data_IF_950525365065
#
_entry.id   IF_950525365065
#
_cell.length_a   1.000
_cell.length_b   1.000
_cell.length_c   1.000
_cell.angle_alpha   90.00
_cell.angle_beta   90.00
_cell.angle_gamma   90.00
#
_symmetry.space_group_name_H-M   'P 1'
#
loop_
_entity.id
_entity.type
_entity.pdbx_description
1 polymer ?
#
# COMPACT_ATOMS: atom_id res chain seq x y z
N UNK A 1 -4.23 8.02 -12.94
CA UNK A 1 -5.00 7.35 -12.06
C UNK A 1 -4.65 7.82 -10.72
N UNK A 2 -4.88 8.15 -9.50
CA UNK A 2 -5.25 8.87 -8.16
C UNK A 2 -5.27 7.84 -7.04
N UNK A 3 -4.91 7.16 -6.98
CA UNK A 3 -4.90 5.80 -5.52
C UNK A 3 -5.03 6.86 -4.23
N UNK A 4 -5.40 6.60 -2.97
CA UNK A 4 -4.70 6.66 -1.66
C UNK A 4 -4.95 5.64 -1.20
N UNK A 5 -4.34 6.11 0.04
CA UNK A 5 -3.53 4.20 0.94
C UNK A 5 -3.93 4.69 2.27
N UNK A 6 -4.38 5.49 3.19
CA UNK A 6 -4.59 6.16 4.18
C UNK A 6 -4.71 5.36 5.61
N UNK A 7 -3.88 5.36 6.62
CA UNK A 7 -3.64 5.11 7.45
C UNK A 7 -2.59 4.79 8.79
N UNK A 8 -2.38 5.16 9.76
CA UNK A 8 -1.80 5.52 10.86
C UNK A 8 -0.97 3.59 11.29
N UNK A 9 -0.01 3.29 10.23
CA UNK A 9 0.77 1.84 10.52
C UNK A 9 1.86 2.11 9.43
N UNK A 10 2.54 1.01 9.65
CA UNK A 10 3.71 0.48 8.88
C UNK A 10 3.08 -0.16 7.38
N UNK A 11 2.66 0.58 6.68
CA UNK A 11 1.85 0.04 5.14
C UNK A 11 3.27 0.43 4.27
N UNK A 12 4.45 1.55 3.89
CA UNK A 12 5.09 1.58 2.99
C UNK A 12 5.52 0.65 2.58
N UNK A 13 5.72 -0.42 3.03
CA UNK A 13 6.75 -1.62 2.07
C UNK A 13 5.41 -2.61 1.33
N UNK A 14 4.24 -1.93 1.39
CA UNK A 14 2.89 -2.75 0.54
C UNK A 14 2.53 -1.69 -0.54
N UNK A 15 2.96 -0.52 -0.45
CA UNK A 15 2.65 1.03 -1.11
C UNK A 15 3.77 0.46 -2.00
N UNK A 16 5.15 0.86 -2.04
CA UNK A 16 6.44 0.35 -2.62
C UNK A 16 6.00 -0.43 -3.87
N UNK A 17 6.22 -1.95 -3.10
CA UNK A 17 5.55 -2.97 -3.43
C UNK A 17 4.34 -2.91 -4.58
N UNK A 18 3.34 -2.17 -4.56
CA UNK A 18 2.67 -1.90 -5.14
C UNK A 18 3.05 -1.25 -6.77
N UNK A 19 3.80 0.00 -5.94
CA UNK A 19 3.93 0.66 -6.95
C UNK A 19 4.97 0.13 -7.90
N UNK A 20 5.79 -0.47 -7.51
CA UNK A 20 7.08 -1.61 -8.48
C UNK A 20 6.15 -2.54 -9.28
N UNK A 21 5.09 -2.82 -9.10
CA UNK A 21 4.36 -4.21 -9.90
C UNK A 21 3.55 -3.06 -10.54
N UNK A 22 2.27 -2.39 -10.04
CA UNK A 22 1.86 -1.34 -11.11
C UNK A 22 3.00 -0.89 -12.51
N UNK A 23 4.33 -0.46 -12.10
CA UNK A 23 4.74 0.10 -13.16
C UNK A 23 5.57 -0.96 -13.91
N UNK A 24 6.12 -2.37 -13.24
CA UNK A 24 6.71 -3.19 -14.17
C UNK A 24 5.28 -3.82 -15.00
N UNK A 25 4.16 -3.66 -14.25
CA UNK A 25 3.02 -3.71 -15.66
C UNK A 25 2.76 -3.22 -16.48
N UNK A 26 2.19 -1.65 -16.17
CA UNK A 26 1.94 -0.70 -16.92
C UNK A 26 2.93 0.09 -17.64
N UNK A 27 4.11 -0.53 -17.92
CA UNK A 27 5.41 0.49 -18.00
C UNK A 27 5.45 1.65 -17.78
N UNK A 28 4.28 2.49 -17.08
CA UNK A 28 4.22 3.48 -16.57
C UNK A 28 4.68 4.26 -15.97
N UNK A 29 4.91 5.89 -16.02
CA UNK A 29 5.51 6.74 -14.47
C UNK A 29 4.61 6.49 -13.74
N UNK A 30 5.10 5.81 -12.22
CA UNK A 30 4.14 5.61 -10.83
C UNK A 30 5.13 6.75 -9.95
N UNK A 31 4.33 7.71 -9.20
CA UNK A 31 4.81 8.26 -8.26
C UNK A 31 3.90 7.98 -6.90
N UNK A 32 5.10 7.65 -5.96
CA UNK A 32 4.04 7.48 -4.67
C UNK A 32 4.38 8.95 -3.94
N UNK A 33 3.33 9.41 -3.38
CA UNK A 33 3.24 10.81 -2.66
C UNK A 33 3.15 10.30 -1.17
N UNK A 34 4.14 10.78 0.00
CA UNK A 34 3.45 10.98 1.47
C UNK A 34 3.74 11.76 2.05
N UNK A 35 3.04 11.81 3.17
CA UNK A 35 3.31 12.92 4.33
C UNK A 35 4.77 12.53 5.64
N UNK A 36 5.18 11.33 5.09
CA UNK A 36 6.16 10.98 5.88
C UNK A 36 7.45 10.60 5.06
N UNK A 37 8.08 11.23 5.20
CA UNK A 37 9.57 11.08 4.32
C UNK A 37 10.77 9.79 4.59
N UNK A 38 10.59 9.59 5.55
CA UNK A 38 11.52 8.80 6.88
C UNK A 38 11.33 7.09 6.05
N UNK A 39 10.26 6.73 5.70
CA UNK A 39 10.82 5.25 5.22
C UNK A 39 10.67 5.54 3.69
N UNK A 40 11.27 6.22 2.97
CA UNK A 40 11.02 6.43 1.45
C UNK A 40 12.67 6.95 1.22
N UNK A 41 13.75 7.16 2.56
CA UNK A 41 14.44 7.70 2.28
C UNK A 41 15.77 7.14 1.39
N UNK A 42 15.30 5.83 1.34
CA UNK A 42 16.55 4.95 0.73
C UNK A 42 15.66 4.08 -0.38
N UNK A 43 14.63 4.62 -1.01
CA UNK A 43 14.16 4.34 -2.22
C UNK A 43 14.65 5.65 -3.69
N UNK A 44 14.98 6.30 -3.36
CA UNK A 44 15.98 7.16 -3.98
C UNK A 44 16.62 6.73 -5.25
N UNK A 45 16.59 5.49 -5.87
CA UNK A 45 17.72 5.52 -6.61
C UNK A 45 17.09 5.17 -8.29
N UNK A 46 17.91 5.15 -9.03
CA UNK A 46 17.97 5.54 -10.23
C UNK A 46 17.02 3.98 -10.95
N UNK A 47 17.54 2.53 -10.40
CA UNK A 47 16.68 1.55 -10.49
C UNK A 47 15.53 1.11 -10.34
N UNK A 48 14.90 1.85 -9.59
CA UNK A 48 13.32 1.55 -9.22
C UNK A 48 12.52 1.76 -10.00
N UNK A 49 12.82 3.09 -10.94
CA UNK A 49 11.61 4.01 -11.65
C UNK A 49 10.62 4.57 -11.00
N UNK A 50 10.78 4.29 -9.74
CA UNK A 50 9.21 5.61 -9.30
C UNK A 50 9.75 6.45 -8.74
N UNK A 51 8.95 7.52 -8.52
CA UNK A 51 9.41 8.64 -7.97
C UNK A 51 8.97 9.14 -6.55
N UNK A 52 9.24 9.13 -5.72
CA UNK A 52 8.78 9.58 -4.31
C UNK A 52 8.72 11.15 -4.57
N UNK A 53 7.32 11.89 -3.88
CA UNK A 53 7.30 12.95 -3.30
C UNK A 53 6.76 13.62 -2.20
N UNK A 54 6.93 14.41 -1.62
CA UNK A 54 7.02 14.71 -0.50
C UNK A 54 5.69 15.45 -0.14
N UNK A 55 4.61 15.51 0.69
CA UNK A 55 3.45 16.02 0.74
C UNK A 55 2.80 16.65 -0.13
N UNK A 56 2.87 16.94 -1.62
CA UNK A 56 2.46 17.61 -2.76
C UNK A 56 3.29 16.62 -4.31
N UNK A 57 2.59 16.27 -5.18
CA UNK A 57 2.56 15.50 -5.94
C UNK A 57 3.34 16.75 -7.23
N UNK A 58 5.00 17.02 -6.83
CA UNK A 58 5.42 17.70 -7.90
C UNK A 58 6.28 16.92 -9.61
N UNK A 59 6.17 15.12 -9.36
CA UNK A 59 6.64 14.63 -10.40
C UNK A 59 5.21 14.14 -11.41
N UNK A 60 5.55 14.39 -12.32
CA UNK A 60 4.17 14.11 -13.79
C UNK A 60 4.53 12.91 -13.80
N UNK A 61 3.32 12.35 -12.96
CA UNK A 61 3.56 10.31 -13.36
C UNK A 61 1.80 9.93 -13.84
N UNK A 62 2.05 9.08 -14.55
CA UNK A 62 0.72 8.48 -15.34
C UNK A 62 -0.49 8.20 -13.83
N UNK A 63 0.26 7.03 -13.00
CA UNK A 63 -0.47 6.63 -11.63
C UNK A 63 0.57 7.69 -10.61
N UNK A 64 -0.13 8.26 -9.30
CA UNK A 64 -0.08 8.69 -8.00
C UNK A 64 -0.58 7.31 -7.18
N UNK A 65 0.42 7.58 -6.35
CA UNK A 65 -0.12 6.80 -4.86
C UNK A 65 0.24 7.61 -3.75
N UNK A 66 -1.07 7.94 -3.04
CA UNK A 66 -0.89 8.44 -2.01
C UNK A 66 -1.00 7.72 -0.82
N UNK A 67 0.39 7.89 0.21
CA UNK A 67 0.74 6.84 1.34
C UNK A 67 0.39 7.89 2.41
N UNK A 68 -0.47 8.42 2.74
CA UNK A 68 -0.57 9.16 4.24
C UNK A 68 -1.38 8.29 5.08
N UNK A 69 -1.12 9.47 6.34
CA UNK A 69 -1.20 8.72 7.75
C UNK A 69 -2.72 9.13 8.64
N UNK A 70 -2.69 10.69 8.08
CA UNK A 70 -3.78 11.29 8.82
C UNK A 70 -4.79 11.79 8.18
N UNK A 71 -4.59 12.17 6.56
CA UNK A 71 -5.78 12.40 6.24
C UNK A 71 -6.22 12.02 4.90
N UNK A 72 -7.44 11.82 4.23
CA UNK A 72 -7.94 11.48 2.98
C UNK A 72 -8.12 12.56 2.21
N UNK A 73 -6.89 12.70 0.84
CA UNK A 73 -6.88 13.60 0.00
C UNK A 73 -8.07 14.80 -0.51
N UNK A 74 -8.24 16.04 -0.32
CA UNK A 74 -9.44 16.77 -1.35
C UNK A 74 -9.65 16.74 -2.51
N UNK A 75 -8.84 16.03 -3.22
CA UNK A 75 -9.00 15.87 -4.83
C UNK A 75 -9.61 14.75 -4.95
N UNK A 76 -10.22 14.31 -6.11
CA UNK A 76 -10.85 12.83 -6.66
C UNK A 76 -10.02 12.08 -7.11
N UNK A 77 -10.29 10.88 -5.96
CA UNK A 77 -9.18 9.57 -6.22
C UNK A 77 -10.45 8.61 -7.34
N UNK A 78 -9.66 7.99 -7.87
CA UNK A 78 -9.94 6.51 -8.35
C UNK A 78 -10.23 5.15 -7.71
N UNK A 79 -9.52 5.48 -6.49
CA UNK A 79 -9.26 4.05 -5.62
C UNK A 79 -9.13 4.42 -3.98
N UNK A 80 -9.60 4.46 -2.92
CA UNK A 80 -9.39 4.38 -1.82
C UNK A 80 -9.05 3.04 -0.87
N UNK A 81 -7.85 3.27 -0.45
CA UNK A 81 -8.19 1.98 0.74
C UNK A 81 -7.35 2.34 1.78
N UNK A 82 -8.14 1.98 2.80
CA UNK A 82 -8.31 2.68 4.33
C UNK A 82 -7.12 1.29 4.81
N UNK A 83 -6.31 1.86 5.99
CA UNK A 83 -5.52 0.72 6.28
C UNK A 83 -5.02 1.26 8.05
N UNK A 84 -5.31 0.29 8.70
CA UNK A 84 -5.14 0.20 10.37
C UNK A 84 -4.38 -1.25 10.73
N UNK A 85 -3.83 -1.19 11.93
CA UNK A 85 -3.40 -1.87 13.06
C UNK A 85 -4.19 -2.58 13.97
N UNK A 86 -3.86 -3.29 14.76
CA UNK A 86 -4.42 -4.42 15.81
C UNK A 86 -4.36 -2.57 17.39
N UNK A 87 -3.67 -1.94 17.37
CA UNK A 87 -3.75 -0.61 18.31
C UNK A 87 -4.43 -0.11 18.18
N UNK A 88 -5.28 0.37 19.25
CA UNK A 88 -6.36 0.96 19.50
C UNK A 88 -6.12 2.60 19.05
N UNK A 89 -4.62 3.43 19.18
CA UNK A 89 -4.71 4.52 18.63
C UNK A 89 -5.21 4.47 16.77
N UNK A 90 -4.71 3.03 16.15
CA UNK A 90 -4.41 3.28 14.39
C UNK A 90 -6.39 2.84 14.61
N UNK A 91 -7.00 2.44 15.42
CA UNK A 91 -8.23 1.70 15.18
C UNK A 91 -9.32 3.28 15.05
N UNK A 92 -9.22 4.09 16.55
CA UNK A 92 -9.18 5.46 16.73
C UNK A 92 -9.13 5.89 15.22
N UNK A 93 -7.84 6.28 14.57
CA UNK A 93 -7.81 7.06 13.40
C UNK A 93 -8.43 6.27 12.46
N UNK A 94 -8.91 5.00 12.25
CA UNK A 94 -9.69 4.51 11.02
C UNK A 94 -10.78 5.54 11.30
N UNK A 95 -11.48 5.23 12.42
CA UNK A 95 -12.89 6.16 12.25
C UNK A 95 -13.05 7.51 12.01
N UNK A 96 -11.84 8.07 12.56
CA UNK A 96 -11.48 9.07 12.22
C UNK A 96 -11.36 9.92 10.49
N UNK A 97 -10.62 8.69 10.17
CA UNK A 97 -10.70 8.76 8.85
C UNK A 97 -12.22 8.12 7.94
N UNK A 98 -12.74 7.63 8.30
CA UNK A 98 -14.14 7.38 7.33
C UNK A 98 -14.81 8.45 7.77
N UNK A 99 -14.91 9.50 8.81
CA UNK A 99 -15.90 10.49 8.70
C UNK A 99 -15.00 11.27 8.13
N UNK A 100 -13.90 11.45 7.76
CA UNK A 100 -13.47 11.99 5.86
C UNK A 100 -14.06 11.40 4.46
N UNK A 101 -14.91 10.33 4.30
CA UNK A 101 -15.23 9.82 3.31
C UNK A 101 -16.00 10.43 3.01
N UNK A 102 -16.43 11.28 1.89
CA UNK A 102 -17.30 12.03 1.04
C UNK A 102 -17.91 11.57 -0.09
N UNK A 103 -16.97 11.58 -0.88
CA UNK A 103 -17.11 11.19 -2.35
C UNK A 103 -16.58 10.05 -3.16
N UNK A 104 -15.80 9.34 -2.28
CA UNK A 104 -14.94 7.67 -2.37
C UNK A 104 -15.28 7.07 -1.53
N UNK A 105 -16.38 6.03 -1.95
CA UNK A 105 -16.10 5.09 -1.06
C UNK A 105 -14.73 4.14 -1.26
N UNK A 106 -14.43 3.71 -0.10
CA UNK A 106 -13.12 2.98 0.92
C UNK A 106 -13.47 1.79 -0.40
N UNK A 107 -12.84 0.53 -1.17
CA UNK A 107 -12.37 -0.34 -2.09
C UNK A 107 -12.01 -1.32 -1.02
N UNK A 108 -11.71 -1.36 0.07
CA UNK A 108 -11.29 -2.18 1.47
C UNK A 108 -10.61 -1.56 2.54
N UNK A 109 -10.37 -2.52 3.62
CA UNK A 109 -9.54 -1.63 4.53
C UNK A 109 -8.34 -2.94 4.64
N UNK A 110 -6.93 -2.41 4.07
CA UNK A 110 -6.38 -3.21 4.76
C UNK A 110 -5.28 -3.53 6.65
N UNK A 111 -5.49 -4.51 6.73
CA UNK A 111 -5.28 -4.73 8.18
C UNK A 111 -3.91 -5.20 8.74
N UNK A 112 -3.23 -4.67 9.06
CA UNK A 112 -1.32 -5.04 9.25
C UNK A 112 -1.71 -5.84 10.66
N UNK A 113 -1.51 -6.85 10.59
CA UNK A 113 -1.30 -7.55 11.95
C UNK A 113 -0.21 -7.50 12.81
N UNK A 114 0.08 -7.37 13.47
CA UNK A 114 0.95 -7.21 14.72
C UNK A 114 0.51 -8.84 15.90
N UNK A 115 2.05 -8.99 16.15
CA UNK A 115 2.29 -10.22 17.42
C UNK A 115 1.14 -9.74 18.19
N UNK A 116 0.04 -10.50 18.45
CA UNK A 116 -0.76 -9.63 19.69
C UNK A 116 -1.72 -10.75 19.93
N UNK A 117 -2.40 -10.74 21.04
CA UNK A 117 -3.55 -11.05 21.67
C UNK A 117 -5.00 -11.18 21.15
N UNK A 118 -4.77 -10.14 20.57
CA UNK A 118 -6.14 -9.55 19.87
C UNK A 118 -6.32 -10.62 18.45
N UNK A 119 -7.83 -11.18 18.20
CA UNK A 119 -7.89 -11.86 16.87
C UNK A 119 -8.09 -10.72 15.78
N UNK A 120 -8.31 -11.12 14.46
CA UNK A 120 -8.56 -10.45 13.73
C UNK A 120 -10.57 -9.74 13.28
N UNK A 121 -10.72 -11.24 14.03
CA UNK A 121 -12.43 -10.87 13.96
C UNK A 121 -12.74 -9.94 14.71
N UNK A 122 -11.55 -9.40 15.66
CA UNK A 122 -12.37 -8.53 16.86
C UNK A 122 -11.93 -7.58 16.02
N UNK A 123 -10.83 -7.34 15.35
CA UNK A 123 -10.51 -5.87 14.58
C UNK A 123 -11.90 -5.83 13.21
N UNK A 124 -11.94 -6.47 12.41
CA UNK A 124 -12.77 -6.41 11.50
C UNK A 124 -14.19 -5.79 12.22
N UNK A 125 -14.86 -6.43 12.96
CA UNK A 125 -15.93 -5.97 14.05
C UNK A 125 -15.80 -4.66 14.54
N UNK A 126 -14.51 -4.33 14.62
CA UNK A 126 -14.66 -2.73 15.36
C UNK A 126 -14.83 -1.58 13.82
N UNK A 127 -14.27 -2.61 12.50
CA UNK A 127 -14.22 -1.23 11.32
C UNK A 127 -15.80 -0.90 11.47
N UNK A 128 -15.85 0.35 11.04
CA UNK A 128 -17.35 0.88 11.02
C UNK A 128 -17.98 1.18 9.87
N UNK A 129 -17.57 0.55 8.90
CA UNK A 129 -18.15 0.46 7.69
C UNK A 129 -17.73 -1.20 6.66
N UNK A 130 -18.97 -1.31 5.71
CA UNK A 130 -18.39 -3.01 5.04
C UNK A 130 -18.15 -3.06 3.83
N UNK A 131 -16.89 -2.97 4.30
CA UNK A 131 -15.98 -3.25 2.68
C UNK A 131 -15.01 -4.28 3.07
N UNK A 132 -14.60 -5.21 1.88
CA UNK A 132 -13.70 -6.19 1.90
C UNK A 132 -12.35 -5.92 3.00
N UNK A 133 -12.09 -6.99 3.68
CA UNK A 133 -10.67 -7.00 4.19
C UNK A 133 -9.67 -7.59 3.45
N UNK A 134 -8.52 -6.66 3.57
CA UNK A 134 -7.43 -7.24 2.94
C UNK A 134 -6.07 -7.40 4.05
N UNK A 135 -5.44 -8.64 3.95
CA UNK A 135 -4.61 -9.26 5.64
C UNK A 135 -3.52 -9.13 5.58
N UNK A 136 -2.71 -9.08 6.03
CA UNK A 136 -1.03 -9.75 5.89
C UNK A 136 -0.58 -9.16 7.53
N UNK A 137 0.75 -9.97 8.22
CA UNK A 137 1.16 -10.16 9.22
C UNK A 137 2.29 -8.80 8.98
N UNK A 138 2.65 -8.43 10.30
CA UNK A 138 3.64 -7.19 10.50
C UNK A 138 5.09 -8.70 11.13
N UNK A 139 5.62 -9.26 10.17
CA UNK A 139 6.93 -9.60 10.52
C UNK A 139 8.38 -9.49 9.62
N UNK A 140 9.27 -9.83 10.05
CA UNK A 140 10.66 -9.86 9.00
C UNK A 140 10.80 -9.86 7.51
N UNK A 141 9.81 -11.21 7.53
CA UNK A 141 9.64 -11.79 5.94
C UNK A 141 9.12 -10.75 5.16
N UNK A 142 8.05 -9.78 5.79
CA UNK A 142 7.38 -8.98 4.60
C UNK A 142 8.66 -7.67 4.80
N UNK A 143 9.44 -7.64 5.04
CA UNK A 143 10.30 -6.09 5.78
C UNK A 143 11.26 -6.34 3.99
N UNK A 144 10.85 -5.60 3.18
CA UNK A 144 11.44 -5.73 2.13
C UNK A 144 12.63 -4.97 1.84
N UNK A 145 13.77 -5.86 2.32
CA UNK A 145 15.25 -5.19 1.60
C UNK A 145 15.33 -4.60 0.62
N UNK A 146 14.97 -3.01 1.02
CA UNK A 146 15.48 -2.11 0.15
C UNK A 146 16.74 -1.96 -0.19
N UNK A 147 17.31 -1.83 -1.28
CA UNK A 147 18.83 -1.71 -1.61
C UNK A 147 18.77 -0.06 -1.79
N UNK A 148 19.86 0.67 -1.45
CA UNK A 148 19.96 2.01 -1.57
C UNK A 148 20.19 2.28 -2.89
N UNK A 149 20.36 1.68 -3.73
CA UNK A 149 20.04 2.08 -5.22
C UNK A 149 18.58 1.87 -6.04
N UNK A 150 17.89 1.39 -5.23
CA UNK A 150 16.32 1.56 -5.90
C UNK A 150 16.14 -0.07 -5.94
N UNK A 151 17.15 -0.98 -5.75
CA UNK A 151 16.44 -2.19 -5.67
C UNK A 151 15.24 -2.94 -4.83
N UNK A 152 14.83 -3.98 -4.81
CA UNK A 152 13.98 -4.86 -4.33
C UNK A 152 14.08 -6.27 -4.11
N UNK A 153 14.62 -7.16 -3.14
CA UNK A 153 14.83 -7.99 -3.23
C UNK A 153 13.08 -8.98 -2.73
N UNK A 154 12.59 -9.49 -4.03
CA UNK A 154 11.59 -10.35 -3.62
C UNK A 154 11.71 -11.33 -2.99
N UNK A 155 12.57 -12.27 -3.17
CA UNK A 155 13.25 -13.46 -2.87
C UNK A 155 12.35 -14.14 -1.94
N UNK A 156 11.92 -13.80 -0.79
CA UNK A 156 11.85 -14.20 0.55
C UNK A 156 10.24 -13.49 0.69
N UNK A 157 9.53 -12.93 0.31
CA UNK A 157 8.35 -12.46 0.50
C UNK A 157 7.04 -13.23 1.03
N UNK A 158 6.91 -13.08 2.18
CA UNK A 158 5.52 -13.94 2.83
C UNK A 158 4.36 -13.97 1.67
N UNK A 159 4.07 -15.01 1.98
CA UNK A 159 2.70 -15.63 1.35
C UNK A 159 1.46 -14.30 1.39
N UNK A 160 0.93 -14.38 2.74
CA UNK A 160 0.20 -13.34 3.11
C UNK A 160 0.58 -11.96 2.44
N UNK A 161 1.64 -11.32 3.08
CA UNK A 161 1.67 -10.11 2.29
C UNK A 161 2.21 -9.70 0.80
N UNK A 162 2.13 -11.08 -0.08
CA UNK A 162 2.24 -11.09 -1.47
C UNK A 162 0.79 -11.65 -2.02
N UNK A 163 -0.35 -11.76 -1.33
CA UNK A 163 -1.39 -12.33 -1.28
C UNK A 163 -2.47 -10.99 -1.35
N UNK A 164 -1.85 -10.05 -0.42
CA UNK A 164 -2.87 -8.76 -0.13
C UNK A 164 -2.40 -8.25 -1.33
N UNK A 165 -0.79 -7.80 -1.53
CA UNK A 165 -0.34 -7.16 -2.42
C UNK A 165 -1.27 -7.35 -4.14
N UNK A 166 -1.34 -8.82 -4.08
CA UNK A 166 -2.39 -9.45 -5.16
C UNK A 166 -3.89 -8.68 -5.23
N UNK A 167 -4.25 -9.32 -4.22
CA UNK A 167 -5.77 -8.38 -4.27
C UNK A 167 -5.96 -7.01 -4.59
N UNK A 168 -4.94 -6.20 -3.73
CA UNK A 168 -5.32 -4.65 -4.11
C UNK A 168 -5.09 -4.80 -5.76
N UNK A 169 -4.00 -5.20 -6.13
CA UNK A 169 -4.02 -4.30 -7.37
C UNK A 169 -5.21 -5.44 -8.44
N UNK A 170 -5.74 -6.60 -8.21
CA UNK A 170 -6.91 -7.00 -8.56
C UNK A 170 -8.39 -5.42 -8.45
N UNK A 171 -8.24 -4.86 -7.15
CA UNK A 171 -9.45 -4.52 -7.11
C UNK A 171 -9.14 -3.23 -7.19
N UNK A 172 -8.01 -2.13 -7.26
CA UNK A 172 -7.36 -1.10 -7.64
C UNK A 172 -7.43 -0.48 -9.24
N UNK A 173 -6.66 -2.22 -9.84
CA UNK A 173 -6.20 -2.00 -11.11
C UNK A 173 -6.86 -2.61 -11.80
N UNK A 174 -7.74 -4.21 -11.91
CA UNK A 174 -7.93 -4.96 -12.14
C UNK A 174 -7.21 -5.99 -13.07
N UNK A 175 -5.83 -6.05 -12.34
CA UNK A 175 -4.89 -6.84 -12.89
C UNK A 175 -5.37 -8.33 -13.06
N UNK A 176 -5.34 -8.93 -13.99
CA UNK A 176 -5.84 -10.48 -14.02
C UNK A 176 -4.78 -11.55 -13.08
N UNK A 177 -5.38 -12.10 -12.63
CA UNK A 177 -4.32 -13.53 -11.42
C UNK A 177 -3.49 -13.82 -12.52
N UNK A 178 -3.52 -14.23 -13.64
CA UNK A 178 -2.43 -14.52 -14.91
C UNK A 178 -1.18 -13.87 -15.03
N UNK A 179 -1.45 -12.71 -15.35
CA UNK A 179 -0.49 -11.36 -15.34
C UNK A 179 -0.09 -11.53 -13.88
N UNK A 180 -0.45 -11.21 -12.73
CA UNK A 180 -0.52 -10.95 -11.25
C UNK A 180 0.97 -12.21 -11.03
N UNK A 181 0.59 -13.62 -11.58
CA UNK A 181 2.17 -14.46 -11.63
C UNK A 181 3.23 -14.12 -12.38
N UNK A 182 3.01 -13.63 -13.19
CA UNK A 182 3.93 -13.31 -14.17
C UNK A 182 5.10 -12.18 -13.43
N UNK A 183 3.90 -11.22 -12.96
CA UNK A 183 5.11 -10.11 -12.46
C UNK A 183 5.78 -10.33 -11.36
N UNK A 184 5.11 -11.57 -10.61
CA UNK A 184 5.81 -12.11 -9.18
C UNK A 184 6.96 -13.06 -9.53
N UNK A 185 6.52 -13.78 -10.62
CA UNK A 185 8.27 -14.63 -10.97
C UNK A 185 9.06 -13.80 -11.75
N UNK A 186 8.41 -11.71 -12.45
CA UNK A 186 9.66 -11.43 -13.06
C UNK A 186 10.42 -10.79 -11.61
N UNK A 187 9.26 -10.20 -10.50
CA UNK A 187 10.02 -9.29 -9.66
C UNK A 187 11.51 -10.24 -9.02
N UNK A 188 10.91 -11.41 -8.81
CA UNK A 188 11.69 -12.56 -8.31
C UNK A 188 13.24 -12.81 -8.75
N UNK A 189 13.13 -12.41 -10.02
CA UNK A 189 14.13 -12.60 -11.28
C UNK A 189 15.07 -11.75 -11.07
N UNK A 190 14.19 -10.18 -11.12
CA UNK A 190 15.23 -8.56 -11.51
C UNK A 190 15.66 -8.02 -10.22
N UNK A 191 14.58 -8.29 -9.26
CA UNK A 191 15.10 -8.01 -7.72
C UNK A 191 16.45 -8.30 -7.03
#
# INVERSE_FOLDING_TARGET
>A
MRHAIVGDCEKHDFVLTVAYMLQAYTQKKVSVVTDEDRHYRYFEGEVSGISVDVEVATTSADYYLYDFHYSIPLFHLDNLLLVTNYEKKSLDRLDGLITQVNDVLPSGVLIVQSPSKVSIDYVEKSIPIEVPSIVYEDDTYRRIDWVHDGRINFRSVEKGFRLAVEDYLKIGYDIPNKDLAKLWAYARKRG
#
